data_IF_762844934215
#
_entry.id   IF_762844934215
#
_cell.length_a   1.000
_cell.length_b   1.000
_cell.length_c   1.000
_cell.angle_alpha   90.00
_cell.angle_beta   90.00
_cell.angle_gamma   90.00
#
_symmetry.space_group_name_H-M   'P 1'
#
loop_
_entity.id
_entity.type
_entity.pdbx_description
1 polymer ?
#
# COMPACT_ATOMS: atom_id res chain seq x y z
N UNK A 1 -12.36 6.49 7.09
CA UNK A 1 -11.90 5.33 5.72
C UNK A 1 -10.58 4.70 5.70
N UNK A 2 -10.86 3.63 5.26
CA UNK A 2 -9.86 2.43 5.46
C UNK A 2 -9.28 2.44 3.72
N UNK A 3 -7.84 2.42 3.74
CA UNK A 3 -7.17 2.09 2.62
C UNK A 3 -5.97 0.74 2.69
N UNK A 4 -5.45 0.09 1.72
CA UNK A 4 -4.70 -0.58 1.28
C UNK A 4 -3.77 -0.11 0.70
N UNK A 5 -2.40 0.22 0.69
CA UNK A 5 -1.94 0.70 -0.24
C UNK A 5 -0.53 -0.48 -0.92
N UNK A 6 -0.19 -0.63 -1.90
CA UNK A 6 0.46 -1.46 -1.98
C UNK A 6 2.50 -1.32 -1.95
N UNK A 7 3.39 -2.05 -2.02
CA UNK A 7 4.49 -1.66 -1.50
C UNK A 7 5.33 -0.36 -2.80
N UNK A 8 4.77 -0.43 -3.67
CA UNK A 8 5.73 0.43 -4.42
C UNK A 8 5.26 1.80 -3.84
N UNK A 9 3.50 1.90 -3.28
CA UNK A 9 3.31 3.24 -3.05
C UNK A 9 4.23 3.91 -2.35
N UNK A 10 4.26 2.53 -1.05
CA UNK A 10 5.27 3.20 0.15
C UNK A 10 6.62 3.45 -0.08
N UNK A 11 7.49 2.80 -1.19
CA UNK A 11 8.70 3.09 -1.46
C UNK A 11 8.55 4.24 -2.23
N UNK A 12 7.66 5.09 -3.12
CA UNK A 12 7.51 5.87 -3.90
C UNK A 12 7.36 7.04 -2.60
N UNK A 13 6.48 6.93 -1.85
CA UNK A 13 6.13 8.00 -0.80
C UNK A 13 7.83 8.32 0.17
N UNK A 14 8.00 7.52 0.06
CA UNK A 14 9.57 8.00 0.65
C UNK A 14 10.67 8.44 -0.33
N UNK A 15 10.46 8.14 -1.34
CA UNK A 15 11.80 8.88 -2.31
C UNK A 15 11.11 10.09 -2.76
N UNK A 16 9.94 10.06 -2.73
CA UNK A 16 9.41 11.72 -3.86
C UNK A 16 9.09 12.55 -2.46
N UNK A 17 9.41 13.21 -2.06
CA UNK A 17 8.98 13.66 -0.43
C UNK A 17 7.82 15.19 -1.37
N UNK A 18 6.64 15.08 -0.69
CA UNK A 18 5.98 16.24 -1.77
C UNK A 18 5.41 14.97 -2.99
N UNK A 19 5.31 14.11 -3.25
CA UNK A 19 5.30 13.42 -4.72
C UNK A 19 3.66 13.40 -4.00
N UNK A 20 3.26 12.52 -5.00
CA UNK A 20 1.37 12.07 -4.92
C UNK A 20 1.02 11.00 -3.97
N UNK A 21 2.29 10.32 -4.04
CA UNK A 21 2.48 8.70 -3.02
C UNK A 21 2.60 9.37 -1.62
N UNK A 22 3.45 10.01 -1.28
CA UNK A 22 3.46 10.81 -0.15
C UNK A 22 2.58 12.10 0.52
N UNK A 23 1.78 12.51 -0.78
CA UNK A 23 0.67 13.10 0.19
C UNK A 23 -0.63 12.20 0.50
N UNK A 24 -0.59 11.32 -0.40
CA UNK A 24 -1.44 9.49 0.87
C UNK A 24 -1.23 9.35 1.52
N UNK A 25 0.57 9.46 2.26
CA UNK A 25 0.88 8.72 3.35
C UNK A 25 0.80 10.02 4.55
N UNK A 26 0.62 11.27 3.55
CA UNK A 26 0.25 11.78 4.47
C UNK A 26 -1.13 12.19 5.25
N UNK A 27 -2.18 11.87 4.64
CA UNK A 27 -2.98 12.14 4.81
C UNK A 27 -3.63 10.61 6.29
N UNK A 28 -2.38 9.87 5.83
CA UNK A 28 -2.66 8.61 7.34
C UNK A 28 -2.20 9.68 8.17
N UNK A 29 -0.94 10.38 8.05
CA UNK A 29 -0.46 11.09 9.01
C UNK A 29 -1.48 12.09 10.14
N UNK A 30 -2.14 12.61 8.89
CA UNK A 30 -3.26 13.60 9.69
C UNK A 30 -4.47 12.93 10.46
N UNK A 31 -4.20 11.52 10.19
CA UNK A 31 -5.51 11.22 10.99
C UNK A 31 -6.61 11.02 10.01
N UNK A 32 -6.28 11.43 8.80
CA UNK A 32 -8.11 11.58 7.71
C UNK A 32 -8.22 10.15 7.26
N UNK A 33 -7.48 9.39 7.40
CA UNK A 33 -7.87 8.10 6.95
C UNK A 33 -7.27 6.96 7.75
N UNK A 34 -7.41 5.41 7.79
CA UNK A 34 -6.48 4.13 8.64
C UNK A 34 -5.97 3.88 7.02
N UNK A 35 -4.67 3.62 7.43
CA UNK A 35 -3.88 2.42 6.36
C UNK A 35 -3.88 0.99 7.39
N UNK A 36 -4.21 0.40 6.43
CA UNK A 36 -4.13 -0.94 6.51
C UNK A 36 -2.95 -2.09 6.15
N UNK A 37 -2.13 -2.47 6.58
CA UNK A 37 -1.11 -3.35 5.80
C UNK A 37 -1.15 -4.81 6.48
N UNK A 38 -0.39 -5.09 5.90
CA UNK A 38 0.03 -6.44 6.07
C UNK A 38 1.72 -7.29 6.52
N UNK A 39 2.09 -8.37 7.09
CA UNK A 39 3.00 -8.69 7.56
C UNK A 39 4.09 -8.61 6.34
N UNK A 40 3.21 -9.57 5.13
CA UNK A 40 3.87 -9.50 3.79
C UNK A 40 4.64 -8.36 3.09
N UNK A 41 3.32 -6.94 3.07
CA UNK A 41 3.71 -6.27 2.85
C UNK A 41 5.07 -5.20 3.45
N UNK A 42 5.52 -5.47 4.62
CA UNK A 42 5.90 -4.32 5.04
C UNK A 42 7.28 -5.57 5.07
N UNK A 43 7.36 -6.98 5.39
CA UNK A 43 8.71 -7.37 4.25
C UNK A 43 9.06 -7.54 2.73
N UNK A 44 7.99 -7.19 2.17
CA UNK A 44 8.34 -6.71 0.87
C UNK A 44 8.98 -5.41 0.81
N UNK A 45 8.76 -4.76 1.60
CA UNK A 45 9.07 -3.32 1.40
C UNK A 45 10.52 -3.55 2.10
N UNK A 46 11.02 -4.48 2.98
CA UNK A 46 12.21 -4.38 3.62
C UNK A 46 13.17 -4.52 2.57
N UNK A 47 12.98 -5.71 1.61
CA UNK A 47 13.47 -6.79 0.84
C UNK A 47 13.57 -5.72 -0.09
N UNK A 48 12.87 -4.74 -0.39
CA UNK A 48 13.37 -4.00 -1.95
C UNK A 48 13.89 -2.94 -1.33
N UNK A 49 14.02 -1.88 -0.37
CA UNK A 49 14.59 -1.39 0.28
C UNK A 49 15.99 -1.75 0.17
N UNK A 50 16.19 -3.07 1.10
CA UNK A 50 17.58 -3.54 0.92
C UNK A 50 18.20 -4.22 -0.33
N UNK A 51 17.38 -4.62 -1.41
CA UNK A 51 18.03 -5.31 -2.87
C UNK A 51 18.44 -4.31 -4.01
N UNK A 52 16.94 -3.46 -4.13
CA UNK A 52 17.08 -2.37 -4.98
C UNK A 52 17.50 -1.14 -5.05
N UNK A 53 17.19 -0.65 -3.30
CA UNK A 53 17.90 0.57 -3.73
C UNK A 53 18.83 0.93 -2.40
N UNK A 54 19.67 -0.92 -1.94
CA UNK A 54 20.60 -0.73 -0.93
C UNK A 54 20.77 -0.10 -0.01
N UNK A 55 19.47 0.57 0.76
CA UNK A 55 19.85 1.11 1.88
C UNK A 55 20.40 0.40 2.90
N UNK A 56 21.20 0.99 3.55
CA UNK A 56 21.76 0.56 5.54
C UNK A 56 20.87 -0.10 6.22
N UNK A 57 21.09 -1.02 6.72
CA UNK A 57 19.67 -1.71 7.58
C UNK A 57 19.15 -0.77 8.23
N UNK A 58 19.35 -0.11 9.26
CA UNK A 58 19.30 1.06 10.04
C UNK A 58 17.78 1.85 9.55
N UNK A 59 18.25 1.94 7.98
CA UNK A 59 17.68 2.79 7.54
C UNK A 59 16.26 2.29 6.82
N UNK A 60 16.55 0.74 6.69
CA UNK A 60 15.33 -0.33 6.17
C UNK A 60 14.26 -0.35 7.59
N UNK A 61 15.22 -0.72 8.41
CA UNK A 61 14.25 -0.82 9.38
C UNK A 61 13.67 0.60 10.52
N UNK A 62 14.10 1.61 10.37
CA UNK A 62 13.45 2.62 10.37
C UNK A 62 11.94 2.77 9.58
N UNK A 63 12.28 2.82 8.25
CA UNK A 63 11.08 2.81 7.44
C UNK A 63 10.38 2.23 7.78
N UNK A 64 10.39 0.64 7.91
CA UNK A 64 9.43 -0.24 8.44
C UNK A 64 8.80 -0.05 9.42
N UNK A 65 9.68 0.51 10.61
CA UNK A 65 9.11 0.70 12.24
C UNK A 65 7.70 2.45 11.71
N UNK A 66 8.18 2.54 10.94
CA UNK A 66 7.48 4.00 10.62
C UNK A 66 5.89 3.99 9.87
N UNK A 67 6.00 2.79 9.22
CA UNK A 67 4.49 2.21 8.48
C UNK A 67 4.22 1.53 9.15
N UNK A 68 4.63 0.52 10.45
CA UNK A 68 4.12 -0.33 11.63
C UNK A 68 3.36 0.60 12.20
N UNK A 69 3.74 1.99 12.61
CA UNK A 69 3.06 2.20 13.66
C UNK A 69 2.07 3.21 12.56
N UNK A 70 2.34 3.40 11.52
CA UNK A 70 1.02 4.03 11.23
C UNK A 70 -0.26 3.17 10.98
N UNK A 71 0.29 1.97 10.75
CA UNK A 71 -1.05 1.30 10.11
C UNK A 71 -1.56 0.34 11.13
N UNK A 72 -2.77 -0.13 10.57
CA UNK A 72 -3.41 -1.45 11.35
C UNK A 72 -2.78 -2.67 10.88
N UNK A 73 -2.44 -3.49 11.15
CA UNK A 73 -1.71 -4.53 10.87
C UNK A 73 -2.64 -5.59 10.95
N UNK A 74 -3.15 -6.39 9.72
CA UNK A 74 -3.91 -7.44 9.18
C UNK A 74 -3.09 -9.01 8.97
N UNK A 75 -3.65 -10.12 9.57
CA UNK A 75 -3.11 -11.32 9.01
C UNK A 75 -4.07 -11.94 8.18
N UNK A 76 -3.99 -12.12 7.11
CA UNK A 76 -4.91 -12.54 5.68
C UNK A 76 -5.11 -14.30 6.49
N UNK A 77 -6.21 -14.54 6.11
CA UNK A 77 -6.84 -15.93 6.18
C UNK A 77 -7.38 -16.28 4.77
N UNK A 78 -7.60 -15.20 3.72
CA UNK A 78 -8.81 -15.90 2.92
C UNK A 78 -7.33 -15.99 1.64
N UNK A 79 -6.94 -16.73 1.32
CA UNK A 79 -5.89 -17.41 -0.22
C UNK A 79 -6.71 -16.57 -1.42
N UNK A 80 -6.25 -15.83 -2.28
CA UNK A 80 -6.78 -14.86 -3.40
C UNK A 80 -5.29 -15.63 -4.57
N UNK A 81 -5.90 -16.10 -5.80
CA UNK A 81 -5.40 -15.96 -6.86
C UNK A 81 -5.59 -16.03 -8.00
N UNK A 82 -5.88 -14.69 -8.19
CA UNK A 82 -6.59 -14.20 -9.57
C UNK A 82 -5.77 -13.52 -10.42
N UNK A 83 -4.14 -13.05 -9.95
CA UNK A 83 -3.26 -12.62 -10.45
C UNK A 83 -2.17 -14.28 -10.91
N UNK A 84 -2.31 -14.45 -11.92
CA UNK A 84 -1.21 -15.84 -12.29
C UNK A 84 0.57 -15.52 -12.89
N UNK A 85 0.21 -14.09 -13.40
CA UNK A 85 2.09 -13.83 -13.56
C UNK A 85 2.71 -13.32 -12.44
N UNK A 86 2.01 -12.78 -11.40
CA UNK A 86 3.01 -12.69 -10.32
C UNK A 86 1.93 -12.97 -9.46
N UNK A 87 2.38 -13.87 -8.60
CA UNK A 87 1.71 -13.89 -7.50
C UNK A 87 1.69 -13.78 -5.76
N UNK A 88 2.89 -12.68 -6.06
CA UNK A 88 3.19 -12.07 -4.78
C UNK A 88 2.53 -10.63 -4.83
N UNK A 89 1.76 -10.26 -5.70
CA UNK A 89 0.65 -9.38 -5.99
C UNK A 89 -0.90 -9.55 -5.08
N UNK A 90 -1.19 -10.95 -5.23
CA UNK A 90 -2.23 -11.15 -4.42
C UNK A 90 -2.42 -11.41 -3.30
N UNK A 91 -1.09 -11.67 -2.50
CA UNK A 91 -1.02 -11.02 -0.74
C UNK A 91 -1.41 -9.56 -0.62
N UNK A 92 -1.26 -8.58 -1.68
CA UNK A 92 -1.63 -7.09 -1.57
C UNK A 92 -3.32 -7.31 -1.53
N UNK A 93 -4.00 -7.92 -2.43
CA UNK A 93 -5.35 -8.06 -2.30
C UNK A 93 -5.83 -8.87 -0.94
N UNK A 94 -5.36 -9.59 -0.57
CA UNK A 94 -5.47 -10.55 0.74
C UNK A 94 -5.52 -9.65 1.88
N UNK A 95 -4.89 -8.83 2.06
CA UNK A 95 -4.66 -7.99 2.96
C UNK A 95 -5.69 -6.59 3.14
N UNK A 96 -5.67 -6.51 1.29
CA UNK A 96 -7.10 -5.64 1.52
C UNK A 96 -8.39 -6.46 1.76
N UNK A 97 -8.61 -7.28 1.19
CA UNK A 97 -10.09 -8.00 2.19
C UNK A 97 -9.84 -8.59 3.61
N UNK A 98 -8.40 -8.64 4.10
CA UNK A 98 -8.56 -8.63 5.76
C UNK A 98 -9.05 -7.62 6.50
N UNK A 99 -8.40 -6.13 5.78
CA UNK A 99 -8.36 -4.95 5.87
C UNK A 99 -10.14 -4.43 6.25
N UNK A 100 -11.02 -4.98 5.26
CA UNK A 100 -12.03 -4.86 5.11
C UNK A 100 -11.94 -3.12 4.34
N UNK A 101 -10.96 -2.34 3.79
CA UNK A 101 -10.67 -1.50 3.28
C UNK A 101 -11.92 -0.93 2.17
N UNK A 102 -12.39 0.26 2.20
CA UNK A 102 -12.77 1.00 1.21
C UNK A 102 -12.43 1.14 -0.08
N UNK A 103 -10.75 1.36 -0.15
CA UNK A 103 -10.03 1.62 -1.36
C UNK A 103 -8.56 0.57 -1.25
N UNK A 104 -8.03 0.10 -2.52
CA UNK A 104 -6.78 -0.12 -2.33
C UNK A 104 -5.91 0.53 -3.14
N UNK A 105 -4.97 1.03 -3.16
CA UNK A 105 -4.78 2.03 -3.89
C UNK A 105 -3.27 1.22 -4.35
N UNK A 106 -2.77 1.53 -5.51
CA UNK A 106 -1.45 0.72 -6.18
C UNK A 106 -1.22 1.98 -7.35
N UNK A 107 0.00 1.88 -7.60
CA UNK A 107 0.66 2.43 -9.19
C UNK A 107 1.25 1.16 -9.73
N UNK A 108 0.93 -0.16 -9.57
CA UNK A 108 1.03 -1.38 -10.65
C UNK A 108 -0.18 -1.32 -11.46
N UNK A 109 0.13 -0.34 -12.76
CA UNK A 109 -0.72 -0.89 -14.06
C UNK A 109 -1.34 -2.13 -14.76
N UNK A 110 0.23 -2.72 -14.61
CA UNK A 110 -0.28 -4.15 -15.13
C UNK A 110 -0.92 -5.21 -14.59
N UNK A 111 -1.08 -5.39 -13.80
CA UNK A 111 -1.18 -6.62 -12.61
C UNK A 111 -2.46 -6.05 -11.97
N UNK A 112 -2.37 -4.92 -10.81
CA UNK A 112 -3.40 -5.03 -9.96
C UNK A 112 -4.37 -3.97 -10.48
N UNK A 113 -3.84 -2.92 -11.03
CA UNK A 113 -5.14 -1.70 -11.44
C UNK A 113 -5.85 -2.44 -12.37
N UNK A 114 -5.73 -2.80 -13.24
CA UNK A 114 -6.21 -3.47 -14.67
C UNK A 114 -7.69 -4.49 -14.31
N UNK A 115 -7.31 -5.37 -12.68
CA UNK A 115 -8.64 -6.04 -11.96
C UNK A 115 -9.86 -4.97 -11.85
N UNK A 116 -9.56 -3.47 -11.53
CA UNK A 116 -10.66 -2.25 -11.09
C UNK A 116 -11.29 -2.93 -9.83
N UNK A 117 -11.32 -4.16 -9.02
CA UNK A 117 -11.73 -4.29 -7.73
C UNK A 117 -11.67 -5.65 -7.70
N UNK A 118 -11.79 -6.16 -6.26
CA UNK A 118 -11.87 -7.33 -5.82
C UNK A 118 -12.47 -7.70 -4.88
N UNK A 119 -13.54 -8.40 -4.50
CA UNK A 119 -14.43 -8.80 -3.84
C UNK A 119 -15.51 -7.16 -3.40
N UNK A 120 -15.36 -6.41 -4.21
CA UNK A 120 -15.99 -4.92 -3.90
C UNK A 120 -15.25 -4.18 -3.45
N UNK A 121 -14.28 -4.18 -3.40
CA UNK A 121 -13.17 -3.11 -3.03
C UNK A 121 -12.78 -2.90 -4.13
N UNK A 122 -12.96 -1.34 -4.66
CA UNK A 122 -12.72 -0.54 -5.62
C UNK A 122 -10.81 -0.65 -5.87
N UNK A 123 -10.37 -0.62 -7.08
CA UNK A 123 -8.84 -0.59 -6.76
C UNK A 123 -8.49 1.03 -7.84
N UNK A 124 -7.59 1.47 -7.03
CA UNK A 124 -7.73 2.70 -8.07
C UNK A 124 -6.09 3.47 -8.31
N UNK A 125 -6.05 4.43 -8.78
CA UNK A 125 -4.67 5.11 -8.84
C UNK A 125 -4.25 5.89 -8.12
N UNK A 126 -2.76 6.01 -7.31
CA UNK A 126 -3.00 7.77 -6.63
C UNK A 126 -3.23 8.51 -6.91
N UNK A 127 -3.36 9.16 -7.74
CA UNK A 127 -3.42 10.26 -8.08
C UNK A 127 -4.93 10.02 -8.68
N UNK A 128 -5.79 9.42 -9.03
CA UNK A 128 -6.90 9.04 -9.17
C UNK A 128 -8.07 9.10 -7.44
N UNK A 129 -7.13 8.88 -6.54
CA UNK A 129 -7.41 8.93 -5.15
C UNK A 129 -7.36 10.03 -4.54
N UNK A 130 -6.34 10.81 -5.13
CA UNK A 130 -6.14 11.91 -4.16
C UNK A 130 -6.95 13.17 -4.99
N UNK A 131 -7.73 13.10 -6.20
CA UNK A 131 -8.54 13.57 -7.17
C UNK A 131 -9.40 13.84 -6.30
N UNK A 132 -10.10 12.42 -5.73
CA UNK A 132 -11.64 12.08 -5.20
C UNK A 132 -11.65 12.24 -3.62
N UNK A 133 -10.50 12.40 -2.94
CA UNK A 133 -10.46 11.86 -1.69
C UNK A 133 -9.66 13.13 -1.02
N UNK A 134 -9.19 14.16 -1.48
CA UNK A 134 -7.88 15.41 -0.86
C UNK A 134 -8.81 15.76 -0.21
N UNK A 135 -8.64 16.33 1.37
CA UNK A 135 -9.20 17.00 1.88
C UNK A 135 -8.80 18.44 1.63
N UNK A 136 -10.25 19.33 1.93
CA UNK A 136 -9.73 20.84 1.32
C UNK A 136 -9.68 21.28 0.13
N UNK A 137 -10.04 20.68 -1.08
CA UNK A 137 -10.26 21.15 -2.33
C UNK A 137 -11.65 20.77 -2.55
#
# INVERSE_FOLDING_TARGET
>A
MRVTVDTNVLISSLIATGGSADQVIQLVRDGEMEMVLSRFILDELARVLTQKFELPAKAVQSAVDRFQRLAIIVEPRAIVNVIKEKRDDNRILECAIAGRVDFLITGDKKHILPLASIQGIPIVGVTEFLQKHRPGL
#
